data_IF_255560462523
#
_entry.id   IF_255560462523
#
_cell.length_a   1.000
_cell.length_b   1.000
_cell.length_c   1.000
_cell.angle_alpha   90.00
_cell.angle_beta   90.00
_cell.angle_gamma   90.00
#
_symmetry.space_group_name_H-M   'P 1'
#
loop_
_entity.id
_entity.type
_entity.pdbx_description
1 polymer ?
#
# COMPACT_ATOMS: atom_id res chain seq x y z
N UNK A 1 6.80 51.76 -18.97
CA UNK A 1 8.42 51.36 -18.78
C UNK A 1 7.98 49.91 -19.50
N UNK A 2 8.62 49.21 -20.54
CA UNK A 2 8.33 47.72 -20.94
C UNK A 2 9.00 46.85 -20.62
N UNK A 3 8.93 45.81 -19.60
CA UNK A 3 9.79 44.72 -18.62
C UNK A 3 9.23 43.64 -20.01
N UNK A 4 10.20 43.38 -20.90
CA UNK A 4 10.51 42.10 -21.25
C UNK A 4 10.29 41.01 -20.83
N UNK A 5 9.31 39.73 -22.05
CA UNK A 5 9.21 39.00 -21.57
C UNK A 5 10.31 37.92 -21.51
N UNK A 6 10.76 36.83 -20.58
CA UNK A 6 11.62 35.46 -20.79
C UNK A 6 10.41 34.55 -21.83
N UNK A 7 10.76 34.17 -23.12
CA UNK A 7 10.14 33.16 -23.96
C UNK A 7 11.07 32.28 -23.75
N UNK A 8 10.70 31.11 -22.93
CA UNK A 8 11.81 29.80 -22.56
C UNK A 8 10.45 28.57 -22.25
N UNK A 9 9.76 28.08 -23.04
CA UNK A 9 9.16 26.35 -22.84
C UNK A 9 10.68 25.51 -22.17
N UNK A 10 10.19 24.84 -21.23
CA UNK A 10 10.77 23.72 -21.00
C UNK A 10 9.93 22.52 -21.17
N UNK A 11 10.35 22.09 -22.41
CA UNK A 11 9.60 21.01 -22.50
C UNK A 11 9.94 19.56 -22.45
N UNK A 12 9.32 19.39 -21.16
CA UNK A 12 9.72 18.13 -20.39
C UNK A 12 8.53 18.12 -19.02
N UNK A 13 7.78 17.92 -19.24
CA UNK A 13 6.58 17.21 -18.72
C UNK A 13 6.61 15.86 -18.86
N UNK A 14 6.44 14.55 -17.21
CA UNK A 14 6.41 13.42 -17.85
C UNK A 14 8.48 12.83 -18.18
N UNK A 15 8.74 12.88 -16.11
CA UNK A 15 9.75 11.76 -15.84
C UNK A 15 9.15 10.09 -16.21
N UNK A 16 9.93 9.76 -17.23
CA UNK A 16 9.73 8.24 -16.77
C UNK A 16 10.77 8.00 -16.15
N UNK A 17 9.65 7.07 -14.75
CA UNK A 17 9.88 5.84 -14.61
C UNK A 17 9.45 4.44 -14.31
N UNK A 18 9.81 4.14 -15.75
CA UNK A 18 9.78 2.86 -16.05
C UNK A 18 10.45 2.31 -15.17
N UNK A 19 9.59 1.18 -14.42
CA UNK A 19 9.96 0.21 -13.77
C UNK A 19 9.13 -1.27 -13.91
N UNK A 20 9.61 -1.55 -15.35
CA UNK A 20 9.23 -2.61 -15.68
C UNK A 20 9.87 -3.69 -14.60
N UNK A 21 9.31 -4.08 -13.37
CA UNK A 21 9.88 -5.62 -12.98
C UNK A 21 9.66 -6.61 -13.98
N UNK A 22 10.10 -7.04 -14.37
CA UNK A 22 10.60 -8.02 -14.97
C UNK A 22 11.16 -8.93 -14.18
N UNK A 23 11.13 -10.00 -13.70
CA UNK A 23 11.77 -10.96 -12.24
C UNK A 23 12.64 -11.79 -12.96
N UNK A 24 13.61 -11.55 -13.68
CA UNK A 24 15.01 -12.06 -13.79
C UNK A 24 16.01 -11.93 -12.73
N UNK A 25 16.48 -13.33 -12.00
CA UNK A 25 17.98 -14.04 -11.30
C UNK A 25 18.50 -13.70 -11.90
N UNK A 26 19.66 -12.73 -11.54
CA UNK A 26 21.68 -13.48 -11.52
C UNK A 26 22.06 -12.61 -10.10
N UNK A 27 22.70 -14.01 -10.22
CA UNK A 27 24.19 -13.92 -9.24
C UNK A 27 25.05 -12.68 -8.58
N UNK A 28 25.10 -12.34 -7.05
CA UNK A 28 26.46 -12.36 -6.87
C UNK A 28 27.81 -11.40 -7.47
N UNK A 29 27.96 -10.47 -7.42
CA UNK A 29 29.50 -10.20 -7.05
C UNK A 29 30.01 -9.26 -6.23
N UNK A 30 31.14 -9.97 -5.20
CA UNK A 30 31.13 -9.09 -3.89
C UNK A 30 32.61 -7.98 -4.51
N UNK A 31 32.16 -6.83 -4.47
CA UNK A 31 33.96 -6.26 -3.41
C UNK A 31 33.56 -4.96 -2.18
N UNK A 32 34.44 -5.93 -1.48
CA UNK A 32 35.04 -5.20 -0.19
C UNK A 32 35.56 -3.75 -0.35
N UNK A 33 34.96 -2.69 0.32
CA UNK A 33 35.79 -1.23 0.23
C UNK A 33 35.46 -0.54 1.53
N UNK A 34 36.77 -0.60 2.32
CA UNK A 34 37.93 -0.14 3.58
C UNK A 34 36.72 0.82 4.19
N UNK A 35 36.91 1.00 5.33
CA UNK A 35 35.94 2.07 6.30
C UNK A 35 37.12 2.94 6.46
N UNK A 36 36.62 4.20 5.75
CA UNK A 36 37.38 5.77 6.43
C UNK A 36 36.92 6.23 7.37
N UNK A 37 37.48 6.38 8.12
CA UNK A 37 36.94 7.17 9.15
C UNK A 37 36.15 8.41 9.37
N UNK A 38 35.27 8.74 10.12
CA UNK A 38 34.28 9.52 10.18
C UNK A 38 34.89 11.05 10.59
N UNK A 39 34.71 12.18 9.69
CA UNK A 39 35.50 13.49 9.96
C UNK A 39 34.84 13.93 11.13
N UNK A 40 35.34 15.02 12.32
CA UNK A 40 35.23 15.40 12.79
C UNK A 40 33.76 16.67 12.64
N UNK A 41 32.76 16.99 13.53
CA UNK A 41 32.22 17.84 13.11
C UNK A 41 32.10 19.66 12.72
N UNK A 42 34.15 19.72 13.11
CA UNK A 42 34.44 20.90 13.14
C UNK A 42 34.74 20.80 10.96
N UNK A 43 35.24 19.69 10.38
CA UNK A 43 35.64 19.63 9.03
C UNK A 43 34.45 19.67 8.04
N UNK A 44 33.61 19.63 8.72
CA UNK A 44 31.64 19.84 7.90
C UNK A 44 31.08 20.98 7.68
N UNK A 45 31.93 21.97 8.93
CA UNK A 45 31.75 23.65 8.57
C UNK A 45 32.90 24.14 7.63
N UNK A 46 33.61 23.45 7.54
CA UNK A 46 34.79 24.35 6.98
C UNK A 46 34.48 24.05 5.11
N UNK A 47 33.80 23.10 4.77
CA UNK A 47 33.68 22.92 3.63
C UNK A 47 32.40 23.57 3.32
N UNK A 48 31.48 24.09 3.84
CA UNK A 48 30.29 25.28 3.49
C UNK A 48 30.24 26.75 3.52
N UNK A 49 31.60 27.13 3.70
CA UNK A 49 32.07 28.91 3.20
C UNK A 49 32.82 28.66 1.51
N UNK A 50 32.99 27.74 0.95
CA UNK A 50 33.10 27.97 -0.34
C UNK A 50 31.66 28.35 -1.24
N UNK A 51 32.25 29.48 -1.98
CA UNK A 51 31.27 29.94 -3.26
C UNK A 51 30.42 29.05 -4.10
N UNK A 52 29.46 28.19 -3.74
CA UNK A 52 28.45 28.19 -4.74
C UNK A 52 27.19 29.11 -4.88
N UNK A 53 27.17 29.39 -5.84
CA UNK A 53 25.96 30.23 -6.62
C UNK A 53 24.37 30.01 -6.42
N UNK A 54 23.49 31.10 -6.18
CA UNK A 54 22.79 31.07 -5.61
C UNK A 54 21.33 29.94 -6.34
N UNK A 55 20.84 28.83 -7.12
CA UNK A 55 19.98 28.16 -7.38
C UNK A 55 19.44 27.53 -5.98
N UNK A 56 18.40 28.18 -5.41
CA UNK A 56 17.60 27.38 -4.50
C UNK A 56 16.81 26.58 -5.64
N UNK A 57 17.76 24.87 -5.33
CA UNK A 57 16.88 23.56 -5.63
C UNK A 57 15.14 23.91 -5.02
N UNK A 58 13.93 24.50 -5.72
CA UNK A 58 13.15 24.19 -5.25
C UNK A 58 12.70 23.19 -5.01
N UNK A 59 12.46 22.97 -3.32
CA UNK A 59 12.06 21.65 -2.97
C UNK A 59 10.47 21.27 -3.86
N UNK A 60 10.18 20.67 -4.90
CA UNK A 60 8.80 20.38 -5.32
C UNK A 60 8.62 19.18 -4.94
N UNK A 61 7.36 19.38 -3.85
CA UNK A 61 6.95 18.42 -3.82
C UNK A 61 5.62 17.66 -4.83
N UNK A 62 6.40 16.59 -5.56
CA UNK A 62 5.38 15.89 -6.91
C UNK A 62 4.51 14.85 -5.85
N UNK A 63 3.73 14.52 -6.58
CA UNK A 63 2.88 13.70 -6.22
C UNK A 63 2.85 12.37 -7.37
N UNK A 64 2.28 11.65 -6.56
CA UNK A 64 2.54 10.13 -7.20
C UNK A 64 1.69 9.24 -7.46
N UNK A 65 0.55 8.73 -8.61
CA UNK A 65 -0.52 8.18 -8.32
C UNK A 65 -0.27 6.92 -8.80
N UNK A 66 -0.90 6.01 -8.46
CA UNK A 66 -0.28 4.63 -8.63
C UNK A 66 -1.39 3.84 -8.77
N UNK A 67 -1.54 3.53 -10.32
CA UNK A 67 -3.00 2.99 -11.05
C UNK A 67 -3.14 1.40 -10.98
N UNK A 68 -3.94 0.81 -10.07
CA UNK A 68 -4.18 -0.80 -10.46
C UNK A 68 -5.35 -0.72 -11.03
N UNK A 69 -4.78 -1.83 -12.14
CA UNK A 69 -5.72 -2.66 -13.47
C UNK A 69 -6.22 -3.65 -13.14
N UNK A 70 -7.42 -3.99 -12.41
CA UNK A 70 -7.65 -5.04 -11.45
C UNK A 70 -8.84 -5.68 -12.46
N UNK A 71 -8.34 -6.95 -12.88
CA UNK A 71 -9.01 -7.61 -13.59
C UNK A 71 -9.27 -9.45 -13.19
N UNK A 72 -10.02 -10.05 -14.42
CA UNK A 72 -10.50 -11.21 -13.44
C UNK A 72 -9.36 -11.89 -14.81
N UNK A 73 -8.85 -12.75 -14.16
CA UNK A 73 -7.66 -13.68 -15.04
C UNK A 73 -8.80 -14.85 -15.47
N UNK A 74 -9.34 -15.66 -16.54
CA UNK A 74 -9.95 -16.81 -16.72
C UNK A 74 -9.24 -17.51 -15.74
N UNK A 75 -9.74 -18.17 -14.78
CA UNK A 75 -9.01 -19.39 -13.64
C UNK A 75 -8.98 -20.72 -14.77
N UNK A 76 -8.01 -20.78 -15.74
CA UNK A 76 -7.55 -21.91 -16.11
C UNK A 76 -8.26 -23.24 -15.60
N UNK A 77 -9.27 -23.92 -16.49
CA UNK A 77 -10.42 -24.89 -16.19
C UNK A 77 -9.75 -26.09 -14.80
N UNK A 78 -9.29 -25.90 -13.67
CA UNK A 78 -8.44 -26.71 -12.77
C UNK A 78 -8.85 -26.12 -11.48
N UNK A 79 -9.96 -27.05 -11.07
CA UNK A 79 -10.22 -27.48 -9.71
C UNK A 79 -8.86 -28.06 -9.04
N UNK A 80 -7.84 -27.62 -9.21
CA UNK A 80 -6.86 -28.00 -8.50
C UNK A 80 -6.82 -26.67 -6.80
N UNK A 81 -8.00 -26.91 -6.21
CA UNK A 81 -8.06 -26.05 -5.01
C UNK A 81 -6.52 -27.47 -4.30
N UNK A 82 -5.71 -26.46 -4.89
CA UNK A 82 -4.42 -26.10 -3.54
C UNK A 82 -4.50 -25.06 -3.55
N UNK A 83 -5.68 -25.12 -2.39
CA UNK A 83 -5.28 -24.57 -0.85
C UNK A 83 -4.07 -24.98 -0.78
N UNK A 84 -3.18 -24.15 0.61
CA UNK A 84 -2.63 -24.33 1.01
C UNK A 84 -3.26 -24.14 2.15
N UNK A 85 -4.15 -25.19 2.88
CA UNK A 85 -4.36 -25.67 3.82
C UNK A 85 -3.19 -26.52 3.86
N UNK A 86 -2.28 -25.87 4.65
CA UNK A 86 -1.53 -26.95 5.74
C UNK A 86 -2.26 -27.81 6.48
N UNK A 87 -2.40 -29.06 6.30
CA UNK A 87 -3.64 -29.91 6.17
C UNK A 87 -3.45 -29.52 7.90
N UNK A 88 -4.58 -29.59 8.03
CA UNK A 88 -4.89 -29.68 9.98
C UNK A 88 -4.12 -30.50 10.91
N UNK A 89 -3.12 -31.89 10.36
CA UNK A 89 -1.95 -32.30 10.72
C UNK A 89 -0.82 -31.50 11.16
N UNK A 90 -0.82 -30.92 10.16
CA UNK A 90 0.36 -29.88 10.13
C UNK A 90 0.65 -28.92 11.48
N UNK A 91 -0.82 -28.43 11.40
CA UNK A 91 -1.14 -27.46 12.49
C UNK A 91 -0.94 -27.69 14.02
N UNK A 92 -2.04 -29.17 13.88
CA UNK A 92 -1.64 -29.74 15.65
C UNK A 92 0.02 -30.70 15.45
N UNK A 93 0.57 -30.96 14.46
CA UNK A 93 2.42 -31.46 14.87
C UNK A 93 3.18 -30.06 15.16
N UNK A 94 2.71 -29.10 14.67
CA UNK A 94 3.42 -27.41 14.88
C UNK A 94 2.98 -27.15 16.49
N UNK A 95 1.99 -27.35 16.91
CA UNK A 95 1.70 -26.94 17.99
C UNK A 95 2.09 -28.40 19.07
N UNK A 96 1.75 -29.26 19.05
CA UNK A 96 2.97 -30.69 19.91
C UNK A 96 4.06 -29.80 20.06
N UNK A 97 4.83 -29.49 18.87
CA UNK A 97 6.13 -29.11 19.31
C UNK A 97 6.62 -28.27 19.78
N UNK A 98 5.48 -27.53 19.69
CA UNK A 98 5.70 -25.75 20.55
C UNK A 98 5.63 -26.18 22.09
N UNK A 99 4.16 -27.08 22.07
CA UNK A 99 4.66 -27.60 23.71
C UNK A 99 5.81 -28.29 24.26
N UNK A 100 6.58 -29.47 23.44
CA UNK A 100 7.15 -30.35 23.63
C UNK A 100 8.53 -29.08 23.87
N UNK A 101 8.83 -28.36 23.23
CA UNK A 101 9.71 -27.37 23.07
C UNK A 101 9.70 -26.40 24.56
N UNK A 102 8.33 -25.74 24.94
CA UNK A 102 7.75 -25.41 25.98
C UNK A 102 8.41 -26.19 27.45
N UNK A 103 8.01 -27.34 27.55
CA UNK A 103 8.08 -28.34 28.68
C UNK A 103 9.83 -28.53 28.58
N UNK A 104 10.65 -28.57 27.64
CA UNK A 104 11.93 -28.40 27.60
C UNK A 104 12.22 -27.50 28.59
N UNK A 105 12.34 -25.85 28.10
CA UNK A 105 12.33 -24.70 28.70
C UNK A 105 12.17 -24.46 30.33
N UNK A 106 10.79 -24.93 30.35
CA UNK A 106 10.46 -25.51 32.04
C UNK A 106 11.06 -26.18 32.72
N UNK A 107 11.53 -27.25 31.95
CA UNK A 107 12.40 -28.40 33.40
C UNK A 107 13.63 -27.61 33.18
N UNK A 108 14.48 -27.16 31.90
CA UNK A 108 15.40 -25.71 32.40
C UNK A 108 15.59 -24.58 32.96
N UNK A 109 14.52 -24.48 33.85
CA UNK A 109 14.23 -23.20 34.85
C UNK A 109 13.83 -22.00 33.98
N UNK A 110 13.20 -21.70 32.57
CA UNK A 110 13.52 -20.61 31.69
C UNK A 110 11.56 -20.67 31.76
N UNK A 111 11.12 -19.88 32.87
CA UNK A 111 9.79 -20.42 33.12
C UNK A 111 8.61 -19.05 31.96
N UNK A 112 9.50 -17.61 31.94
CA UNK A 112 8.59 -16.66 31.21
C UNK A 112 8.49 -17.14 29.82
N UNK A 113 10.00 -17.81 29.19
CA UNK A 113 9.99 -18.32 27.81
C UNK A 113 8.82 -19.10 27.80
N UNK A 114 8.35 -20.44 28.58
CA UNK A 114 7.67 -21.76 28.62
C UNK A 114 6.79 -21.32 28.33
N UNK A 115 5.67 -20.08 29.64
CA UNK A 115 4.86 -19.59 29.61
C UNK A 115 4.41 -18.96 27.98
N UNK A 116 5.32 -18.20 27.42
CA UNK A 116 5.42 -17.46 26.51
C UNK A 116 4.77 -18.60 25.38
N UNK A 117 5.40 -19.30 24.93
CA UNK A 117 5.49 -20.75 23.69
C UNK A 117 4.10 -21.01 24.30
N UNK A 118 3.90 -21.71 25.18
CA UNK A 118 2.52 -22.46 25.34
C UNK A 118 1.20 -21.55 25.63
N UNK A 119 1.11 -20.17 25.79
CA UNK A 119 0.04 -19.17 25.49
C UNK A 119 0.09 -19.05 23.79
N UNK A 120 1.25 -18.98 22.98
CA UNK A 120 1.19 -18.58 21.91
C UNK A 120 0.66 -19.78 20.97
N UNK A 121 1.30 -21.14 21.20
CA UNK A 121 0.61 -22.42 21.23
C UNK A 121 -1.05 -22.55 20.90
N UNK A 122 -1.32 -22.35 22.55
CA UNK A 122 -2.88 -22.54 22.98
C UNK A 122 -3.55 -21.61 21.78
N UNK A 123 -3.39 -20.24 21.49
CA UNK A 123 -4.25 -19.14 20.93
C UNK A 123 -3.72 -19.61 19.47
N UNK A 124 -2.88 -19.92 19.46
CA UNK A 124 -2.86 -20.40 17.43
C UNK A 124 -4.16 -21.31 17.65
N UNK A 125 -4.07 -22.44 18.39
CA UNK A 125 -5.15 -23.76 18.43
C UNK A 125 -6.59 -23.05 18.69
N UNK A 126 -6.82 -22.27 19.37
CA UNK A 126 -8.04 -21.64 19.75
C UNK A 126 -8.44 -20.89 18.26
N UNK A 127 -7.34 -20.01 18.10
CA UNK A 127 -8.17 -19.06 16.62
C UNK A 127 -7.58 -20.34 15.39
N UNK A 128 -7.19 -21.13 15.36
CA UNK A 128 -7.24 -21.76 13.70
C UNK A 128 -8.50 -22.92 14.02
N UNK A 129 -8.72 -23.26 15.21
CA UNK A 129 -9.91 -24.71 15.54
C UNK A 129 -11.15 -24.36 15.57
N UNK A 130 -11.45 -23.12 16.49
CA UNK A 130 -12.40 -22.72 17.24
C UNK A 130 -13.25 -21.65 16.43
N UNK A 131 -12.59 -20.94 15.61
CA UNK A 131 -13.10 -19.68 15.30
C UNK A 131 -12.78 -19.89 13.54
N UNK A 132 -14.50 -20.15 12.75
CA UNK A 132 -14.82 -19.70 11.66
C UNK A 132 -14.84 -18.40 10.95
N UNK A 133 -13.59 -18.83 9.93
CA UNK A 133 -13.70 -17.42 9.32
C UNK A 133 -14.28 -17.57 7.92
N UNK A 134 -15.40 -16.73 7.91
CA UNK A 134 -16.29 -17.06 6.58
C UNK A 134 -16.39 -15.76 5.88
N UNK A 135 -16.36 -16.13 4.53
CA UNK A 135 -16.24 -14.93 3.59
C UNK A 135 -18.37 -14.57 3.24
N UNK A 136 -18.28 -13.01 3.08
CA UNK A 136 -19.60 -12.60 3.03
C UNK A 136 -20.17 -13.29 2.06
N UNK A 137 -21.78 -13.26 1.72
CA UNK A 137 -22.62 -13.72 0.42
C UNK A 137 -22.09 -12.37 -0.43
N UNK A 138 -21.82 -12.50 -1.71
CA UNK A 138 -21.20 -11.72 -2.29
C UNK A 138 -20.12 -11.27 -2.48
N UNK A 139 -19.19 -11.98 -2.09
CA UNK A 139 -17.67 -11.26 -1.84
C UNK A 139 -17.50 -11.68 -3.68
N UNK A 140 -16.72 -10.54 -3.88
CA UNK A 140 -15.94 -10.64 -5.65
C UNK A 140 -17.23 -10.71 -6.80
N UNK A 141 -18.85 -10.19 -6.26
CA UNK A 141 -20.15 -10.26 -6.73
C UNK A 141 -20.25 -8.22 -7.02
N UNK A 142 -20.63 -8.35 -8.21
CA UNK A 142 -20.94 -7.00 -8.96
C UNK A 142 -22.50 -6.55 -8.11
N UNK A 143 -22.53 -6.04 -7.02
CA UNK A 143 -24.11 -5.67 -6.61
C UNK A 143 -24.83 -4.78 -7.42
N UNK A 144 -23.87 -3.88 -8.58
CA UNK A 144 -24.40 -2.99 -9.49
C UNK A 144 -24.12 -3.38 -10.70
N UNK A 145 -24.87 -4.17 -11.35
CA UNK A 145 -24.83 -4.65 -12.50
C UNK A 145 -25.17 -3.75 -13.64
N UNK A 146 -24.92 -2.37 -13.26
CA UNK A 146 -25.23 -1.82 -14.77
C UNK A 146 -24.20 -0.77 -14.72
N UNK A 147 -23.39 -0.96 -13.48
CA UNK A 147 -22.08 0.20 -14.23
C UNK A 147 -20.75 -1.43 -13.84
N UNK A 148 -20.14 -1.90 -14.77
CA UNK A 148 -19.44 -3.09 -14.64
C UNK A 148 -17.37 -2.79 -14.03
N UNK A 149 -17.12 -1.77 -14.52
CA UNK A 149 -16.18 -0.77 -14.36
C UNK A 149 -15.87 -0.15 -13.07
N UNK A 150 -15.57 -0.58 -11.97
CA UNK A 150 -15.40 0.54 -10.82
C UNK A 150 -13.97 1.25 -10.76
N UNK A 151 -13.56 2.66 -10.40
CA UNK A 151 -12.85 3.44 -10.85
C UNK A 151 -13.12 4.19 -9.08
N UNK A 152 -12.33 3.92 -8.45
CA UNK A 152 -12.23 4.40 -6.88
C UNK A 152 -10.38 4.99 -6.71
N UNK A 153 -10.50 5.93 -5.89
CA UNK A 153 -9.44 6.42 -5.66
C UNK A 153 -9.08 6.55 -3.94
N UNK A 154 -8.36 6.10 -3.79
CA UNK A 154 -7.58 5.82 -2.52
C UNK A 154 -6.43 6.58 -1.91
N UNK A 155 -6.22 7.06 -0.98
CA UNK A 155 -5.24 7.89 -0.20
C UNK A 155 -5.43 7.85 1.06
N UNK A 156 -4.13 7.37 1.79
CA UNK A 156 -3.55 7.49 3.27
C UNK A 156 -4.49 8.75 4.20
N UNK A 157 -4.71 10.06 3.50
CA UNK A 157 -4.87 11.32 4.13
C UNK A 157 -5.34 12.14 2.77
N UNK A 158 -6.27 12.66 2.92
CA UNK A 158 -6.11 13.97 2.23
C UNK A 158 -5.22 15.04 1.53
N UNK A 159 -4.11 14.79 2.56
CA UNK A 159 -3.14 15.88 2.20
C UNK A 159 -2.11 14.30 1.36
N UNK A 160 -2.06 13.70 1.06
CA UNK A 160 -1.61 12.88 0.87
C UNK A 160 -0.07 12.96 -0.69
N UNK A 161 0.79 12.89 -0.50
CA UNK A 161 1.14 12.61 -1.78
C UNK A 161 0.77 11.23 -2.75
N UNK A 162 0.94 9.88 -1.83
CA UNK A 162 0.64 9.28 -2.89
C UNK A 162 -0.46 8.55 -2.58
N UNK A 163 -1.28 8.53 -4.02
CA UNK A 163 -2.78 8.05 -4.51
C UNK A 163 -2.63 6.92 -5.26
N UNK A 164 -3.27 6.17 -4.91
CA UNK A 164 -3.87 4.68 -5.32
C UNK A 164 -4.68 4.76 -6.03
N UNK A 165 -5.16 4.74 -7.49
CA UNK A 165 -6.17 4.47 -8.33
C UNK A 165 -6.79 3.21 -8.57
N UNK A 166 -7.84 2.84 -8.19
CA UNK A 166 -7.97 1.06 -8.29
C UNK A 166 -8.93 1.37 -9.79
N UNK A 167 -9.08 0.74 -10.74
CA UNK A 167 -9.99 0.83 -11.79
C UNK A 167 -9.87 -0.93 -12.71
N UNK A 168 -10.97 -0.80 -13.23
CA UNK A 168 -11.26 -2.20 -13.80
C UNK A 168 -12.56 -2.83 -13.34
N UNK A 169 -12.82 -3.84 -12.80
CA UNK A 169 -13.56 -5.15 -12.21
C UNK A 169 -14.52 -4.30 -11.61
N UNK A 170 -15.23 -3.77 -11.13
CA UNK A 170 -16.48 -3.24 -10.34
C UNK A 170 -16.28 -3.99 -8.62
N UNK A 171 -16.72 -5.53 -9.16
CA UNK A 171 -17.09 -6.56 -7.98
C UNK A 171 -15.35 -6.84 -7.44
N UNK A 172 -14.41 -6.52 -7.63
CA UNK A 172 -13.32 -6.49 -7.20
C UNK A 172 -12.59 -5.25 -6.81
N UNK A 173 -12.64 -4.27 -7.33
CA UNK A 173 -12.01 -3.08 -7.02
C UNK A 173 -13.61 -2.37 -5.40
N UNK A 174 -14.57 -2.62 -5.72
CA UNK A 174 -15.62 -2.76 -4.06
C UNK A 174 -15.31 -3.62 -3.26
N UNK A 175 -14.92 -4.95 -3.41
CA UNK A 175 -14.19 -5.70 -2.50
C UNK A 175 -13.35 -5.53 -1.63
N UNK A 176 -12.33 -4.79 -2.64
CA UNK A 176 -11.00 -4.70 -1.86
C UNK A 176 -10.92 -2.92 -0.42
N UNK A 177 -11.68 -2.05 -1.52
CA UNK A 177 -11.51 -0.78 -1.24
C UNK A 177 -13.35 -0.46 0.36
N UNK A 178 -14.08 -1.21 -0.32
CA UNK A 178 -15.43 -1.38 0.70
C UNK A 178 -16.25 -2.01 1.11
N UNK A 179 -16.36 -3.02 0.40
CA UNK A 179 -17.09 -4.50 1.15
C UNK A 179 -15.71 -5.04 1.82
N UNK A 180 -16.72 -5.86 3.19
CA UNK A 180 -15.56 -6.80 4.04
C UNK A 180 -15.40 -7.91 3.42
N UNK A 181 -14.03 -8.13 3.53
CA UNK A 181 -13.63 -9.48 3.11
C UNK A 181 -13.84 -10.50 3.67
N UNK A 182 -13.80 -10.28 4.88
CA UNK A 182 -14.08 -11.62 5.79
C UNK A 182 -14.75 -11.48 7.16
N UNK A 183 -15.92 -12.21 7.47
CA UNK A 183 -16.52 -11.81 8.76
C UNK A 183 -16.43 -13.01 9.86
N UNK A 184 -16.50 -12.62 10.88
CA UNK A 184 -16.04 -13.77 12.17
C UNK A 184 -17.77 -13.61 12.58
N UNK A 185 -18.25 -14.79 12.39
CA UNK A 185 -19.51 -15.09 13.22
C UNK A 185 -19.51 -14.95 14.73
N UNK A 186 -20.98 -14.14 15.26
CA UNK A 186 -21.06 -13.56 16.07
C UNK A 186 -21.71 -15.21 17.20
N UNK A 187 -20.53 -15.79 17.52
CA UNK A 187 -20.89 -17.23 18.22
C UNK A 187 -20.45 -17.51 19.64
N UNK A 188 -20.77 -18.10 20.73
CA UNK A 188 -20.13 -17.96 22.43
C UNK A 188 -18.82 -18.42 21.94
N UNK A 189 -18.41 -19.18 21.17
CA UNK A 189 -17.37 -19.74 20.98
C UNK A 189 -16.09 -18.66 20.24
N UNK A 190 -16.56 -18.03 19.44
CA UNK A 190 -15.49 -16.53 18.97
C UNK A 190 -15.29 -15.70 20.12
N UNK A 191 -16.79 -15.18 20.80
CA UNK A 191 -16.66 -14.24 22.19
C UNK A 191 -15.67 -14.87 22.89
N UNK A 192 -15.89 -16.38 23.39
CA UNK A 192 -15.07 -16.84 24.30
C UNK A 192 -13.22 -17.01 23.72
N UNK A 193 -13.19 -17.12 22.44
CA UNK A 193 -11.82 -17.34 22.08
C UNK A 193 -11.65 -15.51 22.01
N UNK A 194 -12.14 -14.39 21.62
CA UNK A 194 -12.14 -13.17 21.76
C UNK A 194 -11.42 -12.83 23.34
N UNK A 195 -12.53 -13.32 24.35
CA UNK A 195 -11.95 -13.41 25.91
C UNK A 195 -10.63 -13.59 26.26
N UNK A 196 -10.24 -15.25 25.67
CA UNK A 196 -9.11 -15.79 25.86
C UNK A 196 -7.84 -14.92 25.38
N UNK A 197 -8.13 -14.41 24.00
CA UNK A 197 -7.00 -13.52 23.09
C UNK A 197 -6.32 -12.69 24.05
N UNK A 198 -7.62 -11.62 24.67
CA UNK A 198 -7.37 -10.99 25.63
C UNK A 198 -6.71 -10.63 26.52
N UNK A 199 -6.89 -12.52 27.58
CA UNK A 199 -6.28 -12.40 28.66
C UNK A 199 -4.75 -13.06 28.27
N UNK A 200 -4.60 -13.78 27.37
CA UNK A 200 -3.40 -14.36 26.61
C UNK A 200 -2.09 -12.88 26.05
N UNK A 201 -2.85 -12.07 25.63
CA UNK A 201 -1.78 -10.75 25.29
C UNK A 201 -1.69 -10.01 26.63
N UNK A 202 -2.49 -9.90 28.02
CA UNK A 202 -2.10 -9.95 29.55
C UNK A 202 -1.19 -11.00 29.84
N UNK A 203 -0.77 -11.82 29.70
CA UNK A 203 0.10 -13.49 30.09
C UNK A 203 1.27 -12.91 29.07
N UNK A 204 1.09 -12.88 27.82
CA UNK A 204 2.06 -12.83 27.26
C UNK A 204 3.00 -11.47 27.46
N UNK A 205 2.58 -10.18 27.93
CA UNK A 205 3.43 -9.10 28.63
C UNK A 205 3.69 -9.44 29.97
N UNK A 206 3.44 -10.04 30.84
CA UNK A 206 3.72 -10.26 31.98
C UNK A 206 5.01 -11.10 31.89
N UNK A 207 4.72 -11.95 30.79
CA UNK A 207 5.78 -13.23 30.73
C UNK A 207 7.25 -12.51 30.47
N UNK A 208 7.11 -11.88 28.96
CA UNK A 208 7.94 -10.67 28.64
C UNK A 208 8.69 -10.06 29.79
N UNK A 209 7.79 -9.13 30.23
CA UNK A 209 8.24 -8.46 31.66
C UNK A 209 9.29 -9.26 32.50
N UNK A 210 8.40 -10.31 32.83
CA UNK A 210 8.94 -11.18 34.06
C UNK A 210 10.48 -11.74 33.41
N UNK A 211 10.42 -12.27 32.40
CA UNK A 211 11.73 -12.64 31.71
C UNK A 211 12.95 -11.97 31.44
N UNK A 212 12.41 -10.43 30.95
CA UNK A 212 13.05 -9.19 31.37
C UNK A 212 13.95 -8.76 32.46
N UNK A 213 13.01 -8.91 33.25
CA UNK A 213 13.23 -8.60 34.90
C UNK A 213 14.04 -9.98 35.13
N UNK A 214 13.97 -10.70 35.49
CA UNK A 214 15.02 -11.95 35.70
C UNK A 214 16.82 -12.04 34.79
N UNK A 215 17.70 -11.65 35.54
CA UNK A 215 18.51 -11.73 35.19
C UNK A 215 19.30 -12.92 35.21
N UNK A 216 18.87 -13.87 34.56
CA UNK A 216 18.68 -15.48 34.52
C UNK A 216 18.99 -15.76 33.03
N UNK A 217 18.88 -17.25 32.43
CA UNK A 217 18.68 -17.79 31.62
C UNK A 217 16.99 -17.89 30.84
N UNK A 218 16.33 -17.37 31.13
CA UNK A 218 14.79 -16.98 30.69
C UNK A 218 14.94 -15.54 30.00
N UNK A 219 15.97 -14.87 29.94
CA UNK A 219 16.24 -13.53 28.99
C UNK A 219 16.82 -14.37 28.01
N UNK A 220 17.96 -14.82 27.87
CA UNK A 220 18.69 -15.50 26.91
C UNK A 220 17.86 -16.72 26.12
N UNK A 221 17.28 -17.30 26.58
CA UNK A 221 16.02 -18.40 26.15
C UNK A 221 14.97 -17.40 24.78
N UNK A 222 14.51 -16.33 25.51
CA UNK A 222 13.65 -15.75 25.15
C UNK A 222 13.98 -14.31 23.85
N UNK A 223 15.54 -14.06 23.84
CA UNK A 223 16.31 -13.49 22.65
C UNK A 223 16.66 -14.29 22.05
N UNK A 224 16.76 -15.89 22.07
CA UNK A 224 17.34 -17.04 20.86
C UNK A 224 16.35 -17.54 20.46
N UNK A 225 15.35 -17.29 20.78
CA UNK A 225 13.39 -17.54 20.25
C UNK A 225 12.73 -16.54 19.30
N UNK A 226 13.07 -15.46 20.05
CA UNK A 226 13.38 -13.98 19.04
C UNK A 226 14.01 -14.27 17.89
N UNK A 227 15.25 -14.26 17.55
CA UNK A 227 15.74 -14.44 16.95
C UNK A 227 15.73 -15.82 15.92
N UNK A 228 15.48 -16.67 16.51
CA UNK A 228 15.41 -18.17 15.36
C UNK A 228 13.77 -17.46 14.78
N UNK A 229 12.71 -16.91 15.09
CA UNK A 229 11.88 -16.49 14.52
C UNK A 229 11.96 -15.63 13.78
N UNK A 230 12.47 -14.59 14.06
CA UNK A 230 13.01 -13.37 13.09
C UNK A 230 14.01 -14.32 12.18
N UNK A 231 14.05 -15.27 12.06
CA UNK A 231 15.33 -15.98 11.18
C UNK A 231 14.41 -16.94 10.28
N UNK A 232 13.41 -17.34 10.55
CA UNK A 232 12.81 -18.17 10.03
C UNK A 232 11.75 -17.10 8.74
N UNK A 233 11.15 -16.30 9.26
CA UNK A 233 10.41 -14.98 8.41
C UNK A 233 11.11 -14.65 7.52
N UNK A 234 12.34 -14.79 7.65
CA UNK A 234 13.73 -14.09 6.73
C UNK A 234 13.42 -15.12 5.48
N UNK A 235 13.92 -16.64 5.98
CA UNK A 235 13.78 -17.45 5.04
C UNK A 235 12.54 -18.04 4.67
N UNK A 236 11.39 -18.19 5.67
CA UNK A 236 9.59 -18.12 4.83
C UNK A 236 9.42 -16.97 4.20
N UNK A 237 9.86 -16.62 2.56
CA UNK A 237 9.18 -16.03 1.84
C UNK A 237 7.47 -15.68 1.96
N UNK A 238 7.17 -17.14 2.61
CA UNK A 238 5.77 -16.85 2.71
C UNK A 238 4.72 -15.98 2.79
N UNK A 239 4.86 -14.67 3.84
CA UNK A 239 4.43 -13.30 3.84
C UNK A 239 4.08 -12.19 2.88
N UNK A 240 5.83 -12.17 2.69
CA UNK A 240 5.44 -11.67 1.13
C UNK A 240 4.51 -11.46 0.14
N UNK A 241 4.50 -13.00 -0.11
CA UNK A 241 3.09 -13.53 -1.38
C UNK A 241 2.12 -13.56 -0.67
N UNK A 242 1.40 -13.24 0.22
CA UNK A 242 0.22 -13.29 1.08
C UNK A 242 -1.24 -12.88 -0.03
N UNK A 243 -1.10 -12.04 -0.81
CA UNK A 243 -1.33 -11.45 -1.44
C UNK A 243 -1.49 -11.44 -3.41
N UNK A 244 -0.81 -12.02 -3.53
CA UNK A 244 -0.13 -13.07 -4.63
C UNK A 244 -0.80 -13.98 -4.86
N UNK A 245 -0.71 -15.06 -3.79
CA UNK A 245 -1.44 -16.11 -3.50
C UNK A 245 -2.81 -15.92 -3.39
N UNK A 246 -3.49 -14.82 -2.73
CA UNK A 246 -5.21 -14.68 -2.87
C UNK A 246 -5.43 -14.20 -4.05
N UNK A 247 -4.69 -13.18 -4.38
CA UNK A 247 -4.69 -13.05 -6.23
C UNK A 247 -4.86 -14.06 -7.55
N UNK A 248 -4.27 -15.09 -6.71
CA UNK A 248 -4.06 -16.21 -8.07
C UNK A 248 -5.29 -17.07 -7.31
N UNK A 249 -5.31 -17.69 -6.36
CA UNK A 249 -6.49 -18.00 -5.70
C UNK A 249 -7.79 -17.73 -6.28
N UNK A 250 -8.08 -16.89 -6.53
CA UNK A 250 -9.44 -15.87 -6.59
C UNK A 250 -9.12 -15.40 -7.81
N UNK A 251 -8.20 -15.75 -9.08
CA UNK A 251 -8.65 -15.90 -10.43
C UNK A 251 -8.33 -14.08 -10.84
N UNK A 252 -7.84 -13.47 -9.64
CA UNK A 252 -7.84 -11.79 -9.88
C UNK A 252 -6.03 -11.38 -10.37
N UNK A 253 -6.21 -11.26 -11.44
CA UNK A 253 -4.80 -10.17 -12.12
C UNK A 253 -5.06 -8.79 -11.58
N UNK A 254 -3.37 -8.34 -11.47
CA UNK A 254 -3.69 -7.03 -10.87
C UNK A 254 -2.41 -6.43 -11.94
N UNK A 255 -2.58 -5.37 -12.58
CA UNK A 255 -1.28 -4.52 -13.03
C UNK A 255 -1.03 -3.26 -12.43
N UNK A 256 0.05 -2.78 -11.96
CA UNK A 256 0.52 -1.85 -11.45
C UNK A 256 1.30 -0.68 -11.99
N UNK A 257 0.83 0.27 -12.40
CA UNK A 257 1.54 1.46 -13.01
C UNK A 257 1.60 2.60 -12.44
N UNK A 258 2.81 3.77 -12.13
CA UNK A 258 2.89 4.77 -11.58
C UNK A 258 3.46 6.02 -12.06
N UNK A 259 2.64 6.88 -12.19
CA UNK A 259 2.53 8.35 -13.01
C UNK A 259 2.99 9.09 -11.71
N UNK A 260 4.25 10.49 -11.91
CA UNK A 260 4.41 11.36 -11.09
C UNK A 260 3.73 12.70 -11.65
N UNK A 261 3.00 13.50 -11.01
CA UNK A 261 2.57 14.74 -11.88
C UNK A 261 3.32 15.56 -10.90
N UNK A 262 3.38 17.09 -11.03
CA UNK A 262 4.05 17.92 -11.15
C UNK A 262 2.97 19.24 -9.77
N UNK A 263 1.58 18.65 -9.48
CA UNK A 263 0.88 19.34 -8.71
C UNK A 263 -0.34 18.37 -8.31
N UNK A 264 -0.95 18.53 -7.35
CA UNK A 264 -2.21 17.86 -6.46
C UNK A 264 -3.35 17.94 -7.94
N UNK A 265 -3.53 19.32 -7.94
CA UNK A 265 -4.54 19.65 -8.75
C UNK A 265 -4.43 19.36 -10.38
N UNK A 266 -3.66 19.34 -10.69
CA UNK A 266 -3.38 18.47 -12.09
C UNK A 266 -3.67 16.84 -11.83
N UNK A 267 -3.20 15.96 -11.11
CA UNK A 267 -3.56 14.95 -11.02
C UNK A 267 -4.86 14.14 -11.01
N UNK A 268 -5.59 15.20 -10.36
CA UNK A 268 -6.88 15.14 -9.91
C UNK A 268 -7.85 15.56 -10.60
N UNK A 269 -7.45 16.78 -12.05
CA UNK A 269 -8.44 16.97 -13.31
C UNK A 269 -7.80 15.70 -13.98
N UNK A 270 -6.93 15.30 -13.71
CA UNK A 270 -6.73 14.07 -14.65
C UNK A 270 -7.41 12.99 -14.63
N UNK A 271 -7.60 12.61 -13.08
CA UNK A 271 -8.22 11.39 -12.70
C UNK A 271 -9.96 11.44 -13.19
N UNK A 272 -10.43 12.86 -13.13
CA UNK A 272 -11.82 13.60 -12.86
C UNK A 272 -11.96 13.13 -14.40
N UNK A 273 -11.20 14.03 -15.31
CA UNK A 273 -11.59 13.47 -17.04
C UNK A 273 -11.44 12.25 -17.35
N UNK A 274 -10.02 10.96 -16.84
CA UNK A 274 -10.30 9.94 -16.80
C UNK A 274 -11.42 8.77 -16.67
N UNK A 275 -12.06 9.42 -15.02
CA UNK A 275 -13.25 8.50 -14.87
C UNK A 275 -14.43 8.92 -15.49
N UNK A 276 -15.01 9.74 -16.83
CA UNK A 276 -15.45 10.27 -17.19
C UNK A 276 -16.67 10.60 -16.49
N UNK A 277 -16.78 10.75 -14.93
CA UNK A 277 -18.11 11.57 -14.15
C UNK A 277 -18.15 13.15 -14.76
N UNK A 278 -19.02 13.58 -14.23
CA UNK A 278 -19.68 14.68 -14.44
C UNK A 278 -19.24 15.35 -12.59
N UNK A 279 -19.90 14.37 -11.58
CA UNK A 279 -19.35 14.63 -10.03
C UNK A 279 -18.03 15.21 -9.69
N UNK A 280 -18.06 16.45 -9.36
CA UNK A 280 -16.88 16.70 -8.66
C UNK A 280 -16.69 16.93 -7.09
N UNK A 281 -17.82 16.63 -6.85
CA UNK A 281 -18.24 16.86 -5.30
C UNK A 281 -17.58 15.92 -4.47
N UNK A 282 -16.61 14.55 -4.40
CA UNK A 282 -15.40 13.79 -4.32
C UNK A 282 -14.21 14.96 -3.96
N UNK A 283 -14.10 15.97 -4.65
CA UNK A 283 -12.70 17.05 -4.34
C UNK A 283 -12.98 17.62 -3.25
N UNK A 284 -13.95 18.05 -2.58
CA UNK A 284 -14.44 18.90 -2.15
C UNK A 284 -13.56 18.91 -0.58
N UNK A 285 -13.70 17.49 -0.41
CA UNK A 285 -12.64 17.30 0.52
C UNK A 285 -11.09 17.50 0.69
N UNK A 286 -10.59 17.47 -0.80
CA UNK A 286 -9.59 17.53 -0.72
C UNK A 286 -8.81 18.55 -1.45
N UNK A 287 -9.68 19.33 -1.94
CA UNK A 287 -9.32 20.99 -2.65
C UNK A 287 -10.46 21.60 -2.22
N UNK A 288 -10.19 22.57 -1.01
CA UNK A 288 -11.17 23.79 -0.48
C UNK A 288 -11.83 24.19 -1.52
N UNK A 289 -13.19 24.56 -2.15
CA UNK A 289 -14.17 25.28 -2.02
C UNK A 289 -13.29 26.86 -2.28
N UNK A 290 -13.53 26.64 -3.92
CA UNK A 290 -12.87 28.26 -3.90
C UNK A 290 -13.23 28.37 -5.49
N UNK A 291 -13.81 29.75 -5.84
CA UNK A 291 -13.95 30.17 -7.27
C UNK A 291 -13.36 29.77 -8.24
N UNK A 292 -12.06 29.87 -7.91
CA UNK A 292 -11.13 29.42 -8.91
C UNK A 292 -11.01 27.93 -9.71
N UNK A 293 -11.19 27.69 -8.34
CA UNK A 293 -10.96 25.89 -8.30
C UNK A 293 -12.82 25.31 -8.99
N UNK A 294 -13.94 26.40 -9.33
CA UNK A 294 -14.78 26.03 -9.87
C UNK A 294 -14.62 26.32 -11.47
N UNK A 295 -14.06 27.35 -11.51
CA UNK A 295 -13.81 28.20 -13.26
C UNK A 295 -13.17 26.70 -13.68
N UNK A 296 -11.74 25.82 -12.84
CA UNK A 296 -11.32 25.66 -13.37
C UNK A 296 -11.70 23.99 -13.81
N UNK A 297 -12.80 23.61 -12.90
CA UNK A 297 -13.58 22.28 -12.85
C UNK A 297 -14.76 22.68 -14.30
N UNK A 298 -15.00 23.69 -14.43
CA UNK A 298 -16.25 23.93 -15.57
C UNK A 298 -15.42 23.89 -16.50
N UNK A 299 -14.14 24.58 -16.50
CA UNK A 299 -13.69 23.99 -17.90
C UNK A 299 -13.28 22.79 -18.16
N UNK A 300 -12.74 22.28 -17.00
CA UNK A 300 -12.45 20.86 -17.14
C UNK A 300 -13.64 19.84 -17.74
N UNK A 301 -15.00 19.55 -17.11
CA UNK A 301 -15.75 18.85 -17.21
C UNK A 301 -16.53 19.68 -18.22
N UNK A 302 -16.87 20.53 -18.75
CA UNK A 302 -18.18 21.11 -19.70
C UNK A 302 -17.42 21.48 -20.87
N UNK A 303 -16.01 21.92 -20.68
CA UNK A 303 -15.45 23.08 -21.67
C UNK A 303 -16.00 24.59 -21.60
N UNK A 304 -16.22 24.91 -21.02
CA UNK A 304 -16.94 26.59 -20.49
C UNK A 304 -15.58 26.77 -20.41
N UNK A 305 -15.29 27.85 -21.36
CA UNK A 305 -14.40 28.99 -21.36
C UNK A 305 -14.27 29.91 -20.07
N UNK A 306 -12.97 30.05 -19.43
CA UNK A 306 -13.13 30.89 -17.79
C UNK A 306 -13.59 32.20 -18.79
N UNK A 307 -14.70 32.99 -18.20
CA UNK A 307 -14.78 34.82 -18.27
C UNK A 307 -13.37 35.42 -18.16
N UNK A 308 -13.47 35.83 -19.32
CA UNK A 308 -12.10 37.00 -19.61
C UNK A 308 -12.35 38.09 -18.38
N UNK A 309 -13.45 38.28 -18.33
CA UNK A 309 -14.13 39.86 -17.35
C UNK A 309 -13.86 39.65 -15.89
N UNK A 310 -14.26 38.44 -15.43
CA UNK A 310 -13.83 37.90 -13.83
C UNK A 310 -13.12 37.52 -13.46
N UNK A 311 -11.97 37.23 -14.04
CA UNK A 311 -10.54 37.16 -13.47
C UNK A 311 -9.29 37.60 -13.69
N UNK A 312 -8.25 38.17 -13.41
CA UNK A 312 -6.89 39.03 -13.30
C UNK A 312 -6.50 38.07 -14.02
N UNK A 313 -5.05 38.72 -15.55
CA UNK A 313 -4.89 37.68 -16.28
C UNK A 313 -4.14 36.63 -16.23
N UNK A 314 -3.28 36.75 -14.70
CA UNK A 314 -2.33 35.57 -14.17
C UNK A 314 -3.39 34.89 -13.74
N UNK A 315 -4.16 34.38 -13.09
CA UNK A 315 -5.39 33.73 -12.90
C UNK A 315 -5.69 32.88 -13.83
N UNK A 316 -6.29 33.52 -15.17
CA UNK A 316 -6.80 33.15 -16.18
C UNK A 316 -5.47 32.53 -16.62
N UNK A 317 -4.62 32.72 -16.71
CA UNK A 317 -3.31 31.68 -17.70
C UNK A 317 -3.27 30.60 -16.28
N UNK A 318 -2.96 30.53 -15.36
CA UNK A 318 -3.12 29.17 -14.36
C UNK A 318 -4.23 28.13 -14.63
N UNK A 319 -5.17 28.79 -14.46
CA UNK A 319 -6.62 28.07 -15.05
C UNK A 319 -6.82 27.38 -15.87
N UNK A 320 -6.24 27.77 -17.72
CA UNK A 320 -6.06 27.77 -18.45
C UNK A 320 -4.99 26.36 -18.58
N UNK A 321 -3.72 26.76 -18.55
CA UNK A 321 -2.92 25.87 -17.89
C UNK A 321 -2.64 24.60 -17.00
N UNK A 322 -3.45 24.89 -16.05
CA UNK A 322 -3.51 23.68 -14.94
C UNK A 322 -4.69 22.58 -15.66
N UNK A 323 -5.63 23.34 -16.23
CA UNK A 323 -6.51 22.59 -17.15
C UNK A 323 -6.01 21.54 -18.43
N UNK A 324 -5.48 22.40 -19.40
CA UNK A 324 -4.61 21.98 -20.77
C UNK A 324 -3.43 20.81 -20.05
N UNK A 325 -2.70 20.69 -19.18
CA UNK A 325 -1.99 20.06 -18.74
C UNK A 325 -2.90 18.19 -17.89
N UNK A 326 -3.99 18.72 -17.04
CA UNK A 326 -4.59 18.00 -16.40
C UNK A 326 -5.20 16.99 -17.84
N UNK A 327 -5.72 17.61 -19.00
CA UNK A 327 -6.24 17.24 -20.14
C UNK A 327 -5.49 16.00 -21.12
N UNK A 328 -4.31 16.79 -21.04
CA UNK A 328 -2.80 15.82 -21.71
C UNK A 328 -3.06 14.43 -21.07
N UNK A 329 -2.58 14.76 -19.61
CA UNK A 329 -2.15 13.66 -18.26
C UNK A 329 -3.34 12.64 -18.20
N UNK A 330 -4.65 13.18 -18.42
CA UNK A 330 -5.51 12.27 -18.76
C UNK A 330 -5.51 11.46 -19.63
N UNK A 331 -4.80 12.10 -21.09
CA UNK A 331 -4.80 11.34 -22.44
C UNK A 331 -3.87 10.35 -22.45
N UNK A 332 -2.46 10.61 -21.56
CA UNK A 332 -1.69 9.94 -21.24
C UNK A 332 -2.04 8.28 -21.08
N UNK A 333 -2.73 8.98 -19.88
CA UNK A 333 -3.53 7.94 -18.72
C UNK A 333 -4.56 7.07 -19.43
N UNK A 334 -4.87 7.37 -20.48
CA UNK A 334 -6.21 6.79 -20.88
C UNK A 334 -5.35 5.55 -21.99
N UNK A 335 -4.35 6.54 -22.89
CA UNK A 335 -3.26 5.83 -23.56
C UNK A 335 -2.75 4.24 -23.33
N UNK A 336 -2.27 4.76 -21.92
CA UNK A 336 -1.17 3.53 -20.89
C UNK A 336 -2.16 2.19 -20.79
N UNK A 337 -3.59 2.65 -20.78
CA UNK A 337 -4.49 1.89 -19.74
C UNK A 337 -5.34 0.81 -20.20
N UNK A 338 -5.77 2.01 -21.42
CA UNK A 338 -6.99 0.92 -22.48
C UNK A 338 -5.67 0.90 -24.05
N UNK A 339 -5.21 1.20 -24.17
CA UNK A 339 -3.96 0.46 -25.14
C UNK A 339 -3.63 -0.96 -24.68
N UNK A 340 -3.41 -1.65 -23.34
CA UNK A 340 -3.26 -2.84 -22.88
C UNK A 340 -5.07 -3.40 -22.79
N UNK A 341 -5.80 -3.07 -23.35
CA UNK A 341 -7.30 -3.64 -23.40
C UNK A 341 -6.83 -4.74 -24.99
N UNK A 342 -6.59 -3.40 -25.66
CA UNK A 342 -6.44 -4.25 -27.73
C UNK A 342 -5.89 -5.49 -27.45
N UNK A 343 -5.28 -5.19 -26.78
CA UNK A 343 -3.96 -6.75 -27.14
C UNK A 343 -3.95 -7.99 -25.96
N UNK A 344 -5.39 -7.94 -25.44
CA UNK A 344 -5.36 -9.36 -24.87
C UNK A 344 -7.21 -9.90 -25.44
#
# INVERSE_FOLDING_TARGET
MPDILPESLPTSAISEKCSTASFQSNSKSETVHEIRPIPSPQDVQALRSGSEENNPLRFRRYQTLHVFKCFRTPTRGGKISCSSKSSLPYYILRSIFAIGVAIFLMLCGAFGTSALLICTAISDMAARLLVAVERPAGYLENTEAAIPTGCMLAAAHQNATEWYLFIGDRAIVDSLLNKTMFWIPDSNTSRLVGYWLQLAHFIQIAAMTFAAGQKGWDGVSLMVLVAVNRLFERFSNGNSKLAERWLAHEGVGVDLKSFEFSGRTLMLGAVQLFSGSQTTSWMDDIVTPHPRRDAWLRYLVRGEEPDHNAWSPGDLARIEMSAKLSIEAARVLRTYLMGTLEEI
#
